data_IF_410672959426
#
_entry.id   IF_410672959426
#
_cell.length_a   1.000
_cell.length_b   1.000
_cell.length_c   1.000
_cell.angle_alpha   90.00
_cell.angle_beta   90.00
_cell.angle_gamma   90.00
#
_symmetry.space_group_name_H-M   'P 1'
#
loop_
_entity.id
_entity.type
_entity.pdbx_description
1 polymer ?
#
# COMPACT_ATOMS: atom_id res chain seq x y z
N UNK A 1 -1.18 20.17 23.34
CA UNK A 1 -0.14 20.29 22.41
C UNK A 1 -0.58 18.90 21.75
N UNK A 2 -0.88 19.40 20.20
CA UNK A 2 -1.11 17.84 19.58
C UNK A 2 -0.04 17.66 19.09
N UNK A 3 -0.32 16.58 19.27
CA UNK A 3 0.72 16.09 18.54
C UNK A 3 1.52 15.72 16.96
N UNK A 4 0.31 15.38 15.86
CA UNK A 4 1.63 15.54 14.70
C UNK A 4 1.20 16.83 13.91
N UNK A 5 2.46 16.87 13.45
CA UNK A 5 3.15 17.93 12.47
C UNK A 5 1.57 17.76 11.44
N UNK A 6 1.56 19.25 11.45
CA UNK A 6 0.49 19.35 9.74
C UNK A 6 1.60 18.50 8.53
N UNK A 7 2.46 18.23 8.89
CA UNK A 7 3.19 17.96 7.91
C UNK A 7 2.71 16.30 7.52
N UNK A 8 2.77 15.69 8.44
CA UNK A 8 2.09 14.17 8.96
C UNK A 8 0.98 13.87 8.56
N UNK A 9 0.24 14.73 8.90
CA UNK A 9 -1.49 14.53 8.96
C UNK A 9 -1.00 15.06 7.06
N UNK A 10 -1.01 16.02 6.47
CA UNK A 10 -1.00 16.27 5.04
C UNK A 10 -0.48 15.08 4.22
N UNK A 11 0.57 14.24 4.67
CA UNK A 11 1.40 13.35 3.88
C UNK A 11 0.04 11.86 4.16
N UNK A 12 -0.07 11.74 5.14
CA UNK A 12 -1.02 10.75 5.17
C UNK A 12 -2.36 10.83 4.75
N UNK A 13 -2.62 12.01 4.59
CA UNK A 13 -4.05 12.01 3.40
C UNK A 13 -3.40 11.98 2.08
N UNK A 14 -2.81 12.68 2.03
CA UNK A 14 -2.10 12.06 0.33
C UNK A 14 -1.82 10.77 -0.07
N UNK A 15 -1.14 10.10 0.62
CA UNK A 15 -1.22 8.68 0.64
C UNK A 15 -2.12 7.61 0.78
N UNK A 16 -3.18 8.27 1.55
CA UNK A 16 -4.50 7.27 0.92
C UNK A 16 -4.92 7.93 0.54
N UNK A 17 -5.37 9.50 -0.44
CA UNK A 17 -5.92 9.43 -1.37
C UNK A 17 -5.15 8.87 -3.05
N UNK A 18 -4.02 8.32 -2.77
CA UNK A 18 -3.26 7.28 -3.94
C UNK A 18 -3.49 6.20 -3.65
N UNK A 19 -3.83 5.57 -2.40
CA UNK A 19 -4.57 4.59 -2.37
C UNK A 19 -5.60 4.02 -3.35
N UNK A 20 -6.49 5.23 -2.62
CA UNK A 20 -7.93 5.02 -3.17
C UNK A 20 -7.89 4.93 -4.96
N UNK A 21 -7.11 5.97 -5.49
CA UNK A 21 -6.95 6.13 -7.09
C UNK A 21 -6.75 5.03 -7.38
N UNK A 22 -5.46 4.20 -6.99
CA UNK A 22 -5.09 3.29 -7.65
C UNK A 22 -5.46 1.60 -7.57
N UNK A 23 -6.45 1.44 -6.05
CA UNK A 23 -7.57 0.40 -6.17
C UNK A 23 -8.49 0.54 -7.17
N UNK A 24 -9.05 1.82 -7.82
CA UNK A 24 -10.16 2.56 -8.66
C UNK A 24 -9.68 2.21 -9.86
N UNK A 25 -8.31 2.02 -9.90
CA UNK A 25 -7.61 1.98 -11.41
C UNK A 25 -7.85 0.59 -11.65
N UNK A 26 -6.92 -0.59 -10.73
CA UNK A 26 -7.22 -2.18 -10.39
C UNK A 26 -8.63 -2.35 -10.63
N UNK A 27 -9.38 -2.01 -9.76
CA UNK A 27 -10.75 -2.36 -10.60
C UNK A 27 -11.63 -2.95 -11.76
N UNK A 28 -11.04 -1.21 -12.61
CA UNK A 28 -11.64 -1.50 -13.57
C UNK A 28 -10.67 -2.35 -14.56
N UNK A 29 -9.58 -2.73 -14.26
CA UNK A 29 -8.93 -3.51 -15.72
C UNK A 29 -7.94 -4.91 -15.21
N UNK A 30 -8.82 -5.35 -14.40
CA UNK A 30 -8.24 -6.91 -13.63
C UNK A 30 -9.12 -7.63 -13.25
N UNK A 31 -8.80 -8.69 -13.46
CA UNK A 31 -9.85 -9.93 -12.90
C UNK A 31 -10.03 -9.89 -11.55
N UNK A 32 -10.86 -10.49 -11.19
CA UNK A 32 -11.25 -10.73 -9.62
C UNK A 32 -10.31 -11.52 -8.88
N UNK A 33 -9.69 -12.10 -9.04
CA UNK A 33 -8.53 -12.43 -7.41
C UNK A 33 -7.46 -11.26 -7.69
N UNK A 34 -7.60 -10.82 -8.39
CA UNK A 34 -6.10 -9.37 -8.67
C UNK A 34 -6.60 -8.64 -7.40
N UNK A 35 -7.82 -8.34 -8.40
CA UNK A 35 -8.56 -6.81 -7.83
C UNK A 35 -8.60 -7.55 -6.42
N UNK A 36 -9.09 -8.69 -5.35
CA UNK A 36 -9.73 -8.87 -4.46
C UNK A 36 -7.87 -8.52 -3.54
N UNK A 37 -7.26 -9.38 -4.24
CA UNK A 37 -5.58 -8.90 -3.38
C UNK A 37 -4.91 -7.64 -3.05
N UNK A 38 -5.42 -6.84 -4.41
CA UNK A 38 -5.05 -5.63 -4.14
C UNK A 38 -5.76 -5.06 -3.35
N UNK A 39 -7.03 -5.06 -3.10
CA UNK A 39 -8.21 -4.38 -2.25
C UNK A 39 -7.70 -4.85 -0.56
N UNK A 40 -7.12 -5.76 -0.64
CA UNK A 40 -6.33 -6.58 0.48
C UNK A 40 -5.48 -5.96 1.24
N UNK A 41 -4.23 -5.67 0.41
CA UNK A 41 -2.88 -4.74 0.12
C UNK A 41 -3.10 -3.53 0.60
N UNK A 42 -4.41 -2.82 0.31
CA UNK A 42 -4.26 -1.83 -0.12
C UNK A 42 -5.21 -1.27 1.21
N UNK A 43 -6.05 -2.11 1.72
CA UNK A 43 -6.43 -2.39 3.72
C UNK A 43 -5.14 -2.43 4.46
N UNK A 44 -4.65 -2.88 4.21
CA UNK A 44 -3.39 -3.38 5.03
C UNK A 44 -2.68 -1.89 5.22
N UNK A 45 -2.51 -1.29 4.01
CA UNK A 45 -1.17 -0.14 3.80
C UNK A 45 -2.23 1.32 4.53
N UNK A 46 -3.85 0.86 4.30
CA UNK A 46 -4.14 2.24 5.16
C UNK A 46 -4.33 1.87 6.14
N UNK A 47 -4.14 1.00 6.84
CA UNK A 47 -3.68 0.77 8.49
C UNK A 47 -3.36 1.07 8.90
N UNK A 48 -1.69 0.64 8.30
CA UNK A 48 -0.31 1.09 8.47
C UNK A 48 0.11 2.74 8.34
N UNK A 49 -0.97 3.46 7.27
CA UNK A 49 -0.48 5.04 7.44
C UNK A 49 -1.31 5.66 8.51
N UNK A 50 -2.21 5.17 8.82
CA UNK A 50 -3.37 5.74 9.61
C UNK A 50 -2.75 5.63 10.82
N UNK A 51 -2.42 4.33 11.28
CA UNK A 51 -1.25 3.75 12.41
C UNK A 51 0.05 4.86 13.04
N UNK A 52 0.25 4.63 11.60
CA UNK A 52 1.50 5.15 11.95
C UNK A 52 2.07 7.03 11.66
N UNK A 53 1.11 7.49 12.00
CA UNK A 53 1.08 9.03 11.27
C UNK A 53 2.07 9.69 12.55
N UNK A 54 2.21 9.13 13.99
CA UNK A 54 3.07 9.94 14.79
C UNK A 54 4.21 8.94 14.71
N UNK A 55 4.32 8.23 14.32
CA UNK A 55 5.76 7.33 14.23
C UNK A 55 6.83 8.16 13.77
N UNK A 56 8.11 7.39 14.03
CA UNK A 56 9.24 8.27 13.79
C UNK A 56 9.07 8.41 12.43
N UNK A 57 10.63 9.50 11.87
CA UNK A 57 10.94 10.06 10.46
C UNK A 57 11.09 9.00 9.41
N UNK A 58 11.78 7.64 10.43
CA UNK A 58 12.31 7.10 9.69
C UNK A 58 11.59 5.75 9.15
N UNK A 59 10.41 5.60 10.32
CA UNK A 59 9.11 4.64 9.58
C UNK A 59 8.53 5.31 9.16
N UNK A 60 8.17 6.41 9.08
CA UNK A 60 6.91 7.03 8.07
C UNK A 60 7.97 6.97 6.66
N UNK A 61 8.92 7.11 6.36
CA UNK A 61 9.68 7.02 5.36
C UNK A 61 9.56 5.71 4.82
N UNK A 62 9.71 4.69 5.71
CA UNK A 62 9.37 2.77 4.73
C UNK A 62 7.96 2.91 4.97
N UNK A 63 6.62 3.62 5.44
CA UNK A 63 5.62 3.18 4.91
C UNK A 63 5.42 4.09 3.57
N UNK A 64 5.68 5.22 3.59
CA UNK A 64 5.61 5.78 2.32
C UNK A 64 6.56 4.50 1.28
N UNK A 65 7.73 4.30 1.21
CA UNK A 65 7.89 3.66 0.41
C UNK A 65 6.94 2.61 -0.47
N UNK A 66 6.74 1.94 0.56
CA UNK A 66 5.59 0.61 0.71
C UNK A 66 4.40 1.41 -0.24
N UNK A 67 3.48 2.72 0.14
CA UNK A 67 2.89 3.29 -0.44
C UNK A 67 3.21 3.48 -2.00
N UNK A 68 4.19 4.05 -2.09
CA UNK A 68 4.78 4.11 -3.47
C UNK A 68 4.86 2.93 -4.32
N UNK A 69 5.64 1.98 -3.98
CA UNK A 69 5.67 0.41 -4.63
C UNK A 69 4.83 -0.01 -4.98
N UNK A 70 3.51 0.14 -4.42
CA UNK A 70 1.91 -0.08 -4.56
C UNK A 70 1.79 0.59 -5.69
N UNK A 71 1.52 1.68 -5.52
CA UNK A 71 0.98 2.80 -6.44
C UNK A 71 1.96 3.03 -7.66
N UNK A 72 2.96 3.32 -7.63
CA UNK A 72 3.64 3.81 -9.31
C UNK A 72 4.38 2.30 -9.94
N UNK A 73 3.76 1.02 -9.62
CA UNK A 73 3.63 0.45 -10.43
C UNK A 73 3.46 0.56 -11.85
N UNK A 74 2.47 1.07 -11.56
CA UNK A 74 1.28 1.26 -12.90
C UNK A 74 1.66 2.47 -13.90
N UNK A 75 2.51 3.28 -13.24
CA UNK A 75 2.83 4.46 -14.06
C UNK A 75 3.73 4.22 -15.06
N UNK A 76 3.42 3.36 -15.81
CA UNK A 76 4.53 3.49 -16.70
C UNK A 76 5.41 3.99 -17.86
N UNK A 77 4.60 5.32 -18.06
CA UNK A 77 4.98 6.25 -19.05
C UNK A 77 4.61 5.66 -20.33
N UNK A 78 3.52 4.76 -20.29
CA UNK A 78 3.51 4.65 -21.56
C UNK A 78 3.73 3.37 -22.07
N UNK A 79 5.01 2.50 -21.07
CA UNK A 79 5.51 1.55 -21.28
C UNK A 79 4.86 0.28 -21.70
N UNK A 80 5.29 -0.57 -22.27
CA UNK A 80 4.63 -1.69 -22.98
C UNK A 80 4.45 -2.89 -22.32
N UNK A 81 5.45 -2.93 -21.16
CA UNK A 81 5.70 -3.91 -20.17
C UNK A 81 4.39 -4.41 -19.19
N UNK A 82 3.99 -5.69 -19.22
CA UNK A 82 3.20 -6.04 -18.72
C UNK A 82 3.49 -5.43 -17.01
N UNK A 83 2.08 -4.93 -16.57
CA UNK A 83 2.22 -4.69 -15.10
C UNK A 83 2.57 -5.98 -14.27
N UNK A 84 3.33 -5.17 -13.22
CA UNK A 84 4.04 -6.82 -12.00
C UNK A 84 2.56 -6.97 -11.58
N UNK A 85 2.82 -8.94 -11.23
CA UNK A 85 1.25 -9.10 -10.71
C UNK A 85 1.49 -8.63 -8.77
N UNK A 86 0.00 -8.26 -9.16
CA UNK A 86 -0.07 -7.93 -7.18
C UNK A 86 0.45 -8.92 -6.32
N UNK A 87 0.39 -9.77 -6.64
CA UNK A 87 1.26 -10.74 -5.45
C UNK A 87 3.01 -10.32 -5.66
N UNK A 88 3.29 -9.86 -6.30
CA UNK A 88 4.58 -9.24 -6.16
C UNK A 88 4.63 -7.82 -5.27
N UNK A 89 3.79 -6.86 -5.76
CA UNK A 89 3.12 -6.19 -4.73
C UNK A 89 3.10 -6.48 -3.32
N UNK A 90 2.25 -7.24 -3.05
CA UNK A 90 1.96 -8.05 -1.85
C UNK A 90 3.40 -8.16 -1.37
N UNK A 91 4.12 -9.21 -1.85
CA UNK A 91 5.47 -9.79 -1.15
C UNK A 91 6.48 -8.72 -0.59
N UNK A 92 6.17 -7.67 -1.02
CA UNK A 92 7.46 -6.45 -0.92
C UNK A 92 6.61 -5.88 0.14
N UNK A 93 5.60 -5.50 0.27
CA UNK A 93 4.72 -4.85 1.00
C UNK A 93 4.91 -5.59 2.45
N UNK A 94 4.65 -6.82 2.51
CA UNK A 94 4.39 -7.70 3.71
C UNK A 94 5.81 -7.70 4.10
N UNK A 95 7.12 -7.55 3.15
CA UNK A 95 8.72 -7.82 3.71
C UNK A 95 8.53 -5.89 4.65
N UNK A 96 8.00 -4.99 4.01
CA UNK A 96 8.17 -3.42 4.63
C UNK A 96 7.10 -3.89 5.91
N UNK A 97 6.07 -4.29 6.18
CA UNK A 97 5.61 -4.66 7.13
C UNK A 97 6.01 -5.75 8.54
N UNK A 98 6.65 -6.60 8.35
CA UNK A 98 7.69 -7.19 9.20
C UNK A 98 8.52 -6.34 9.63
N UNK A 99 9.65 -5.20 8.81
CA UNK A 99 10.60 -4.66 9.05
C UNK A 99 10.01 -3.55 9.80
N UNK A 100 8.80 -3.09 10.10
CA UNK A 100 7.90 -2.25 10.71
C UNK A 100 7.43 -3.10 12.13
N UNK A 101 7.73 -4.42 12.30
CA UNK A 101 7.26 -4.91 13.35
C UNK A 101 5.50 -5.37 13.31
N UNK A 102 5.16 -4.75 11.93
CA UNK A 102 3.64 -4.73 12.29
C UNK A 102 3.12 -6.44 11.33
N UNK A 103 3.67 -7.75 11.93
CA UNK A 103 3.06 -9.10 11.36
C UNK A 103 1.80 -8.77 11.36
N UNK A 104 0.95 -8.24 11.91
CA UNK A 104 -0.46 -8.39 12.61
C UNK A 104 -1.47 -7.39 10.79
N UNK A 105 -0.49 -7.26 9.94
CA UNK A 105 -1.23 -6.67 9.13
C UNK A 105 -0.27 -6.90 7.40
N UNK A 106 0.33 -8.40 7.88
CA UNK A 106 0.69 -9.15 6.90
C UNK A 106 -0.05 -9.84 5.72
N UNK A 107 -0.40 -9.84 4.68
CA UNK A 107 -1.19 -9.70 3.77
C UNK A 107 -1.24 -11.47 2.80
N UNK A 108 -1.85 -12.22 3.09
CA UNK A 108 -2.19 -13.43 3.02
C UNK A 108 -1.69 -13.75 1.03
N UNK A 109 -1.33 -14.49 0.77
CA UNK A 109 -0.89 -13.83 -0.86
C UNK A 109 -1.72 -14.89 -1.28
N UNK A 110 -2.59 -16.46 -0.38
CA UNK A 110 -2.81 -17.26 -0.99
C UNK A 110 -4.39 -17.02 -0.94
N UNK A 111 -5.32 -17.60 -2.09
CA UNK A 111 -6.79 -17.25 -1.46
C UNK A 111 -7.29 -18.01 -0.47
N UNK A 112 -8.21 -17.14 0.28
CA UNK A 112 -8.51 -17.87 0.96
C UNK A 112 -9.48 -18.96 0.96
N UNK A 113 -9.40 -19.67 1.86
CA UNK A 113 -10.15 -21.22 1.69
C UNK A 113 -12.03 -20.80 1.80
N UNK A 114 -12.66 -21.39 0.46
CA UNK A 114 -13.88 -21.37 0.80
C UNK A 114 -14.35 -21.67 2.00
#
# INVERSE_FOLDING_TARGET
MDGAPRGARHESDVLLRQLDRHVAGIRRGNAEPEVELAERVADALRRLVSETAHASAADRARVRAAVHYFVLRREGRGERRPARPVTEDAWVVNHIMGTLGRHDLVVSLTPEPA
#
